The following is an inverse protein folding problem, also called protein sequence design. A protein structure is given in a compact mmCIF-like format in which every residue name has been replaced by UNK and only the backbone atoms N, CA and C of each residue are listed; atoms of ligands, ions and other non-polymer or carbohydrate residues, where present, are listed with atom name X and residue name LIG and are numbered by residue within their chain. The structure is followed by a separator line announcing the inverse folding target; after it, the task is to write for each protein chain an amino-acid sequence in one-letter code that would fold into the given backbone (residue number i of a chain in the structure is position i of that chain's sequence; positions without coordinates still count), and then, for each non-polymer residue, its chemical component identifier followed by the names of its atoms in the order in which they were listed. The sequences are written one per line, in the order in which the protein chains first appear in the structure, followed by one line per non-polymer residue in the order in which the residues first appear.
data_IF_801490904908
#
_entry.id   IF_801490904908
#
_cell.length_a   1.000
_cell.length_b   1.000
_cell.length_c   1.000
_cell.angle_alpha   90.00
_cell.angle_beta   90.00
_cell.angle_gamma   90.00
#
_symmetry.space_group_name_H-M   'P 1'
#
loop_
_entity.id
_entity.type
_entity.pdbx_description
1 polymer ?
#
# COMPACT_ATOMS: atom_id res chain seq x y z
N UNK A 1 -17.54 -10.97 -17.90
CA UNK A 1 -17.62 -10.30 -16.78
C UNK A 1 -18.72 -10.73 -16.05
N UNK A 2 -18.54 -10.87 -14.61
CA UNK A 2 -19.87 -11.20 -13.85
C UNK A 2 -20.96 -9.73 -14.01
N UNK A 3 -22.28 -9.80 -13.67
CA UNK A 3 -22.83 -8.44 -13.78
C UNK A 3 -22.70 -8.03 -12.29
N UNK A 4 -22.32 -6.24 -13.01
CA UNK A 4 -22.03 -5.68 -11.67
C UNK A 4 -20.49 -5.42 -11.31
N UNK A 5 -19.50 -5.95 -11.96
CA UNK A 5 -18.11 -5.61 -12.14
C UNK A 5 -17.94 -4.12 -12.85
N UNK A 6 -17.43 -3.05 -12.14
CA UNK A 6 -16.86 -2.18 -12.60
C UNK A 6 -14.97 -2.03 -12.47
N UNK A 7 -14.49 -1.57 -13.87
CA UNK A 7 -13.22 -1.60 -13.66
C UNK A 7 -12.90 0.16 -13.94
N UNK A 8 -12.01 0.41 -13.41
CA UNK A 8 -11.07 1.54 -13.92
C UNK A 8 -9.32 1.58 -13.59
N UNK A 9 -8.73 2.39 -14.14
CA UNK A 9 -7.27 2.21 -14.22
C UNK A 9 -6.61 3.95 -14.79
N UNK A 10 -5.18 3.76 -14.53
CA UNK A 10 -4.28 4.94 -14.43
C UNK A 10 -3.98 4.88 -16.00
N UNK A 11 -3.81 6.47 -16.91
CA UNK A 11 -2.67 5.77 -18.01
C UNK A 11 -1.38 5.82 -17.79
N UNK A 12 -0.95 5.47 -16.84
CA UNK A 12 0.74 5.06 -16.38
C UNK A 12 0.65 3.23 -15.61
N UNK A 13 -0.64 2.86 -15.83
CA UNK A 13 -0.48 1.38 -15.82
C UNK A 13 -0.17 1.38 -14.32
N UNK A 14 -0.35 1.46 -13.35
CA UNK A 14 0.48 1.85 -11.97
C UNK A 14 -0.89 1.69 -10.64
N UNK A 15 -2.09 2.00 -11.33
CA UNK A 15 -3.71 1.76 -10.57
C UNK A 15 -4.75 0.84 -11.52
N UNK A 16 -5.33 -0.38 -10.55
CA UNK A 16 -6.18 -1.14 -11.64
C UNK A 16 -7.59 -1.00 -10.46
N UNK A 17 -8.36 -0.54 -10.30
CA UNK A 17 -10.06 -0.44 -9.35
C UNK A 17 -10.91 -1.44 -10.21
N UNK A 18 -10.76 -2.16 -8.99
CA UNK A 18 -11.80 -3.12 -9.28
C UNK A 18 -13.20 -3.26 -8.42
N UNK A 19 -14.03 -2.96 -8.94
CA UNK A 19 -15.54 -2.93 -7.74
C UNK A 19 -16.21 -4.60 -7.92
N UNK A 20 -16.54 -4.99 -6.72
CA UNK A 20 -17.15 -6.41 -6.90
C UNK A 20 -18.24 -6.86 -5.73
N UNK A 21 -19.51 -7.77 -5.33
CA UNK A 21 -19.85 -7.90 -4.65
C UNK A 21 -19.73 -8.81 -4.26
N UNK A 22 -19.56 -8.78 -3.11
CA UNK A 22 -19.24 -9.94 -1.83
C UNK A 22 -20.71 -9.92 -0.52
N UNK A 23 -21.09 -11.05 -0.57
CA UNK A 23 -22.08 -11.22 0.42
C UNK A 23 -23.23 -10.07 0.43
N UNK A 24 -23.37 -9.03 -0.60
CA UNK A 24 -24.67 -8.20 -0.53
C UNK A 24 -23.77 -6.88 -0.15
N UNK A 25 -22.25 -6.70 0.04
CA UNK A 25 -21.57 -5.76 -0.24
C UNK A 25 -20.77 -5.33 -1.14
N UNK A 26 -20.77 -4.32 -1.61
CA UNK A 26 -19.84 -3.62 -3.01
C UNK A 26 -18.58 -3.28 -1.94
N UNK A 27 -17.59 -3.49 -2.34
CA UNK A 27 -16.56 -4.28 -1.86
C UNK A 27 -15.51 -3.40 -2.98
N UNK A 28 -14.55 -2.48 -2.76
CA UNK A 28 -13.36 -1.73 -3.86
C UNK A 28 -12.65 -2.48 -3.93
N UNK A 29 -11.91 -3.51 -4.80
CA UNK A 29 -10.30 -3.36 -4.53
C UNK A 29 -9.74 -2.76 -5.87
N UNK A 30 -8.14 -2.02 -5.11
CA UNK A 30 -7.56 -1.11 -5.97
C UNK A 30 -5.91 -2.00 -5.54
N UNK A 31 -5.53 -2.54 -6.60
CA UNK A 31 -3.87 -3.05 -6.87
C UNK A 31 -3.59 -1.67 -7.28
N UNK A 32 -2.41 -1.58 -6.69
CA UNK A 32 -1.34 -0.08 -7.21
C UNK A 32 0.10 -0.94 -7.50
N UNK A 33 0.87 0.01 -8.17
CA UNK A 33 2.55 -0.17 -8.30
C UNK A 33 3.09 1.40 -8.47
N UNK A 34 3.25 2.09 -7.12
CA UNK A 34 3.71 3.23 -6.61
C UNK A 34 5.25 3.46 -7.11
N UNK A 35 4.99 5.08 -7.86
CA UNK A 35 6.66 4.96 -7.92
C UNK A 35 7.63 5.31 -6.82
N UNK A 36 9.55 4.90 -7.42
CA UNK A 36 10.18 4.77 -6.94
C UNK A 36 10.46 6.46 -6.30
N UNK A 37 10.31 6.78 -6.95
CA UNK A 37 10.63 8.69 -6.78
C UNK A 37 8.99 9.18 -5.56
N UNK A 38 10.04 9.60 -4.44
CA UNK A 38 9.20 10.19 -2.96
C UNK A 38 7.93 10.81 -3.88
N UNK A 39 8.42 12.14 -4.33
CA UNK A 39 7.45 13.20 -4.43
C UNK A 39 6.46 12.37 -6.06
N UNK A 40 6.77 11.68 -6.84
CA UNK A 40 5.63 10.92 -7.57
C UNK A 40 4.90 10.15 -6.39
N UNK A 41 5.32 9.46 -5.21
CA UNK A 41 4.39 8.81 -4.87
C UNK A 41 3.82 9.63 -3.96
N UNK A 42 3.79 10.69 -3.51
CA UNK A 42 2.99 12.02 -2.46
C UNK A 42 1.91 12.06 -3.02
N UNK A 43 1.94 12.57 -4.76
CA UNK A 43 0.94 13.18 -5.52
C UNK A 43 -0.01 11.66 -5.96
N UNK A 44 0.70 10.44 -5.71
CA UNK A 44 0.16 8.97 -6.47
C UNK A 44 -1.07 9.05 -5.11
N UNK A 45 -0.30 8.61 -3.79
CA UNK A 45 -0.99 8.75 -2.21
C UNK A 45 -2.33 9.52 -2.07
N UNK A 46 -2.14 11.21 -2.49
CA UNK A 46 -3.09 11.93 -2.29
C UNK A 46 -3.99 11.66 -3.36
N UNK A 47 -3.76 11.32 -4.46
CA UNK A 47 -5.14 11.53 -5.61
C UNK A 47 -5.47 10.23 -5.43
N UNK A 48 -4.82 8.94 -4.78
CA UNK A 48 -5.55 7.59 -4.45
C UNK A 48 -6.64 7.94 -3.92
N UNK A 49 -7.38 8.66 -2.97
CA UNK A 49 -8.26 9.21 -1.68
C UNK A 49 -9.37 9.39 -2.86
N UNK A 50 -9.39 9.46 -4.00
CA UNK A 50 -10.95 9.79 -4.53
C UNK A 50 -11.20 8.24 -4.97
N UNK A 51 -10.66 7.27 -5.05
CA UNK A 51 -10.88 5.99 -5.03
C UNK A 51 -11.29 5.27 -3.68
N UNK A 52 -10.80 5.35 -2.35
CA UNK A 52 -11.42 4.91 -1.49
C UNK A 52 -12.68 5.08 -1.17
N UNK A 53 -13.18 3.98 -0.27
CA UNK A 53 -14.57 4.21 0.30
C UNK A 53 -14.63 3.30 1.13
N UNK A 54 -15.77 3.36 2.23
CA UNK A 54 -15.68 2.66 3.51
C UNK A 54 -15.68 1.28 3.28
N UNK A 55 -15.63 0.50 2.29
CA UNK A 55 -14.97 -1.18 1.90
C UNK A 55 -14.14 -1.28 0.70
N UNK A 56 -13.41 -0.38 0.99
CA UNK A 56 -11.30 -0.45 0.35
C UNK A 56 -10.75 -1.33 0.79
N UNK A 57 -10.39 -2.16 -0.21
CA UNK A 57 -8.88 -3.16 0.29
C UNK A 57 -7.89 -2.44 -1.00
N UNK A 58 -6.89 -1.91 -0.50
CA UNK A 58 -5.78 -1.58 -1.29
C UNK A 58 -4.52 -2.18 -1.28
N UNK A 59 -3.77 -2.96 -2.19
CA UNK A 59 -3.12 -4.30 -2.32
C UNK A 59 -1.71 -3.64 -3.25
N UNK A 60 -0.56 -4.37 -3.17
CA UNK A 60 0.32 -4.06 -4.15
C UNK A 60 1.96 -3.79 -3.58
N UNK A 61 2.24 -3.27 -4.55
CA UNK A 61 3.55 -1.87 -4.11
C UNK A 61 3.51 -0.85 -3.95
N UNK A 62 3.57 -0.40 -2.72
CA UNK A 62 3.72 1.06 -2.38
C UNK A 62 5.07 1.91 -2.66
N UNK A 63 5.98 0.94 -2.54
CA UNK A 63 7.91 1.16 -3.26
C UNK A 63 8.20 2.33 -1.65
N UNK A 64 7.36 2.47 -0.23
CA UNK A 64 7.34 2.73 0.63
C UNK A 64 7.53 1.89 2.02
N UNK A 65 8.30 2.86 2.48
CA UNK A 65 8.72 1.74 4.17
C UNK A 65 7.74 2.83 4.93
N UNK A 66 6.98 1.80 5.58
CA UNK A 66 5.97 2.69 6.97
C UNK A 66 6.82 2.92 8.29
N UNK A 67 7.36 1.71 9.05
CA UNK A 67 7.77 1.84 9.55
C UNK A 67 9.46 1.10 10.19
N UNK A 68 10.28 1.29 11.16
CA UNK A 68 11.22 0.74 11.28
C UNK A 68 11.75 -0.01 11.32
N UNK A 69 10.59 -1.23 11.45
CA UNK A 69 10.60 -2.71 11.48
C UNK A 69 10.40 -3.20 10.08
N UNK A 70 10.11 -1.99 8.98
CA UNK A 70 10.42 -2.29 7.50
C UNK A 70 11.10 -2.95 6.91
N UNK A 71 12.29 -2.43 7.62
CA UNK A 71 13.92 -2.23 7.18
C UNK A 71 14.69 -3.47 8.21
N UNK A 72 15.86 -3.71 7.59
CA UNK A 72 16.76 -4.57 8.10
C UNK A 72 17.39 -3.63 9.21
N UNK A 73 18.07 -4.48 10.28
CA UNK A 73 18.71 -3.71 11.78
C UNK A 73 19.63 -3.20 11.11
N UNK A 74 20.61 -3.52 9.63
CA UNK A 74 21.82 -2.77 9.08
C UNK A 74 21.41 -1.81 8.12
N UNK A 75 19.92 -1.48 8.08
CA UNK A 75 19.74 -0.14 7.11
C UNK A 75 19.00 0.53 8.08
N UNK A 76 19.10 1.88 7.62
CA UNK A 76 18.89 3.51 7.57
C UNK A 76 17.14 3.32 7.69
N UNK A 77 16.48 3.61 8.12
CA UNK A 77 15.39 4.09 8.28
C UNK A 77 15.33 5.73 7.42
N UNK A 78 15.33 5.71 6.73
CA UNK A 78 15.57 6.78 5.72
C UNK A 78 14.09 7.71 6.24
N UNK A 79 14.08 9.13 6.07
CA UNK A 79 12.55 10.13 5.70
C UNK A 79 12.27 10.17 4.67
N UNK A 80 11.25 10.15 4.19
CA UNK A 80 10.33 10.00 3.35
C UNK A 80 9.09 10.43 3.21
N UNK A 81 8.87 11.45 2.15
CA UNK A 81 7.82 12.89 2.35
C UNK A 81 6.18 12.01 2.32
N UNK A 82 6.44 10.69 0.89
CA UNK A 82 5.09 10.19 0.42
C UNK A 82 4.43 9.47 1.78
N UNK A 83 5.16 9.07 2.53
CA UNK A 83 4.92 7.68 3.93
C UNK A 83 3.89 8.86 4.65
N UNK A 84 4.50 10.34 5.20
CA UNK A 84 3.34 10.91 5.66
C UNK A 84 2.00 11.11 4.64
N UNK A 85 2.28 11.21 3.37
CA UNK A 85 0.69 10.91 2.70
C UNK A 85 0.24 9.75 3.00
N UNK A 86 0.60 8.87 2.95
CA UNK A 86 0.18 7.87 3.44
C UNK A 86 -1.09 7.46 4.31
N UNK A 87 -0.22 7.73 5.64
CA UNK A 87 -0.48 7.99 6.92
C UNK A 87 -1.86 8.97 6.96
N UNK A 88 -1.65 9.96 6.27
CA UNK A 88 -2.80 11.17 6.56
C UNK A 88 -4.47 10.06 5.43
N UNK A 89 -4.09 9.62 4.02
CA UNK A 89 -4.71 8.65 3.64
C UNK A 89 -5.64 8.20 4.67
N UNK A 90 -4.55 6.98 5.33
CA UNK A 90 -5.24 5.89 5.93
C UNK A 90 -5.97 6.18 7.13
N UNK A 91 -5.69 7.06 7.61
CA UNK A 91 -5.94 7.79 9.33
C UNK A 91 -7.72 8.67 8.63
N UNK A 92 -7.49 9.19 7.83
CA UNK A 92 -8.79 9.76 7.09
C UNK A 92 -9.96 9.01 6.36
N UNK A 93 -9.48 7.72 6.22
CA UNK A 93 -10.26 6.80 5.35
C UNK A 93 -10.97 5.58 6.34
N UNK A 94 -10.08 6.18 7.77
CA UNK A 94 -10.09 4.78 8.37
C UNK A 94 -9.54 3.35 8.55
N UNK A 95 -8.72 3.22 7.69
CA UNK A 95 -8.19 2.20 7.26
C UNK A 95 -6.80 1.67 8.04
N UNK A 96 -6.51 0.50 7.51
CA UNK A 96 -4.86 0.32 8.54
C UNK A 96 -4.20 -1.15 7.57
N UNK A 97 -3.11 -0.75 7.69
CA UNK A 97 -2.07 -2.35 7.25
C UNK A 97 -2.13 -3.02 8.02
N UNK A 98 -3.01 -4.77 7.55
CA UNK A 98 -3.46 -6.19 8.26
C UNK A 98 -2.32 -6.56 8.96
N UNK A 99 -1.01 -6.65 7.87
CA UNK A 99 -0.02 -7.21 8.50
C UNK A 99 0.96 -6.48 9.93
N UNK A 100 0.96 -5.20 9.37
CA UNK A 100 0.81 -4.22 10.40
C UNK A 100 0.44 -4.31 11.82
N UNK A 101 -0.79 -3.80 11.45
CA UNK A 101 -1.57 -3.81 12.77
C UNK A 101 -1.91 -5.51 13.69
N UNK A 102 -1.28 -6.84 13.29
CA UNK A 102 -1.32 -8.22 13.46
C UNK A 102 0.24 -8.20 14.05
N UNK A 103 1.22 -7.16 13.58
CA UNK A 103 2.88 -7.80 13.94
C UNK A 103 3.42 -6.33 14.22
N UNK A 104 2.81 -5.92 15.26
CA UNK A 104 3.18 -4.09 15.09
C UNK A 104 4.87 -4.03 15.23
N UNK A 105 5.76 -4.78 15.67
CA UNK A 105 7.30 -5.06 16.18
C UNK A 105 8.12 -6.31 14.71
N UNK A 106 7.57 -6.97 14.52
CA UNK A 106 8.09 -8.66 13.83
C UNK A 106 8.79 -7.48 12.56
N UNK A 107 10.15 -8.37 12.05
CA UNK A 107 10.42 -8.15 11.33
C UNK A 107 10.38 -8.68 10.02
N UNK A 108 9.80 -8.29 9.15
CA UNK A 108 10.17 -9.34 7.87
C UNK A 108 9.98 -8.63 6.55
N UNK A 109 10.30 -9.08 5.28
CA UNK A 109 10.49 -8.70 4.13
C UNK A 109 9.89 -8.96 3.02
N UNK A 110 9.60 -7.98 2.38
CA UNK A 110 8.90 -9.14 0.40
C UNK A 110 9.84 -8.58 -0.50
N UNK A 111 10.81 -7.76 -0.43
CA UNK A 111 12.70 -7.58 -1.17
C UNK A 111 12.97 -7.50 -0.75
N UNK A 112 14.18 -7.86 -1.71
CA UNK A 112 15.51 -8.59 -1.54
C UNK A 112 16.55 -7.74 -2.14
N UNK A 113 17.20 -6.45 -1.62
CA UNK A 113 18.29 -6.08 -2.88
C UNK A 113 19.64 -6.90 -2.56
N UNK A 114 20.22 -7.42 -3.64
CA UNK A 114 21.02 -8.28 -4.02
C UNK A 114 22.27 -7.10 -3.70
N UNK A 115 23.07 -6.63 -3.18
CA UNK A 115 24.65 -6.36 -3.55
C UNK A 115 26.09 -7.10 -3.46
N UNK A 116 26.63 -6.89 -4.41
CA UNK A 116 28.00 -8.14 -4.41
C UNK A 116 28.86 -7.70 -3.35
N UNK A 117 28.94 -6.04 -2.85
CA UNK A 117 29.79 -5.38 -2.54
C UNK A 117 29.57 -4.92 -0.73
N UNK A 118 28.40 -4.80 -1.21
CA UNK A 118 27.29 -4.59 0.84
C UNK A 118 26.35 -5.50 1.43
N UNK A 119 26.10 -5.79 2.12
CA UNK A 119 24.92 -6.90 2.90
C UNK A 119 23.87 -6.36 2.01
N UNK A 120 23.17 -7.84 1.87
CA UNK A 120 21.93 -7.60 0.84
C UNK A 120 20.99 -6.87 1.89
N UNK A 121 20.32 -5.74 1.10
CA UNK A 121 19.23 -5.11 2.27
C UNK A 121 17.90 -5.08 1.57
N UNK A 122 17.04 -5.61 2.89
CA UNK A 122 15.47 -6.33 2.77
C UNK A 122 15.03 -5.24 3.32
N UNK A 123 13.14 -5.29 2.66
CA UNK A 123 12.37 -4.15 2.61
C UNK A 123 10.83 -4.69 2.57
N UNK A 124 10.25 -4.30 3.76
CA UNK A 124 8.64 -4.55 3.24
C UNK A 124 8.33 -3.54 2.48
N UNK A 125 7.67 -3.31 1.36
CA UNK A 125 7.22 -2.31 0.40
C UNK A 125 5.97 -3.25 0.01
N UNK A 126 5.44 -4.54 -0.39
CA UNK A 126 3.95 -4.72 -0.60
C UNK A 126 3.12 -4.89 0.84
N UNK A 127 2.04 -3.99 0.50
CA UNK A 127 1.54 -4.17 1.66
C UNK A 127 -0.20 -4.36 1.42
N UNK A 128 -0.87 -4.83 2.30
CA UNK A 128 -2.33 -4.94 2.36
C UNK A 128 -3.17 -4.24 3.42
N UNK A 129 -3.77 -3.02 2.81
CA UNK A 129 -4.39 -2.41 3.59
C UNK A 129 -5.85 -2.17 3.49
N UNK A 130 -6.61 -2.29 4.59
CA UNK A 130 -7.83 -2.34 4.53
C UNK A 130 -8.88 -1.45 5.22
N UNK A 131 -9.75 -0.99 5.16
CA UNK A 131 -10.85 -0.34 5.74
C UNK A 131 -11.28 -1.20 6.89
N UNK A 132 -11.31 -0.49 7.77
CA UNK A 132 -11.69 -0.57 9.00
C UNK A 132 -13.61 -1.16 9.32
N UNK A 133 -13.62 -1.16 8.15
CA UNK A 133 -15.44 -1.29 8.42
C UNK A 133 -15.45 -3.14 7.76
N UNK A 134 -14.13 -3.32 6.91
CA UNK A 134 -14.58 -4.88 6.41
C UNK A 134 -13.58 -6.02 7.56
N UNK A 135 -13.16 -5.56 8.90
CA UNK A 135 -12.27 -6.36 9.02
C UNK A 135 -13.22 -6.97 10.66
#
# INVERSE_FOLDING_TARGET
MWPGTNIADDECGRLLVIECVYEGTLIRLINIYASNIDSERKIFFKDLKKWCTDNTIILGDFNVIQTEFDVSENNVFKGDVSRRELNLLLNEMNMCDVWRTANPKVRTYSRRQLSVIFLPGTRMLDSLIISNNLL
#
